data_IF_475586400594
#
_entry.id   IF_475586400594
#
_cell.length_a   1.000
_cell.length_b   1.000
_cell.length_c   1.000
_cell.angle_alpha   90.00
_cell.angle_beta   90.00
_cell.angle_gamma   90.00
#
_symmetry.space_group_name_H-M   'P 1'
#
loop_
_entity.id
_entity.type
_entity.pdbx_description
1 polymer ?
#
# COMPACT_ATOMS: atom_id res chain seq x y z
N UNK A 1 -58.65 -20.02 -5.70
CA UNK A 1 -57.22 -20.81 -6.88
C UNK A 1 -57.37 -20.29 -7.81
N UNK A 2 -55.73 -19.79 -8.01
CA UNK A 2 -54.34 -20.04 -7.65
C UNK A 2 -53.26 -19.04 -7.41
N UNK A 3 -52.59 -19.39 -6.35
CA UNK A 3 -51.11 -19.26 -5.96
C UNK A 3 -50.23 -18.35 -7.08
N UNK A 4 -50.21 -17.14 -5.99
CA UNK A 4 -48.78 -16.69 -5.83
C UNK A 4 -47.26 -18.24 -6.66
N UNK A 5 -46.14 -17.03 -7.48
CA UNK A 5 -44.76 -17.57 -6.54
C UNK A 5 -44.06 -16.72 -7.86
N UNK A 6 -43.56 -15.54 -7.38
CA UNK A 6 -41.77 -15.46 -6.76
C UNK A 6 -41.20 -15.20 -8.24
N UNK A 7 -41.14 -13.96 -8.93
CA UNK A 7 -39.83 -13.27 -9.28
C UNK A 7 -38.73 -13.34 -8.03
N UNK A 8 -38.08 -14.33 -7.64
CA UNK A 8 -37.16 -13.80 -6.94
C UNK A 8 -35.87 -14.99 -7.17
N UNK A 9 -34.83 -14.38 -8.73
CA UNK A 9 -33.70 -15.27 -8.63
C UNK A 9 -32.31 -13.75 -8.85
N UNK A 10 -32.62 -13.00 -7.82
CA UNK A 10 -31.42 -11.86 -8.28
C UNK A 10 -30.60 -12.72 -7.74
N UNK A 11 -29.37 -12.79 -8.30
CA UNK A 11 -28.06 -13.15 -8.71
C UNK A 11 -27.47 -12.49 -6.75
N UNK A 12 -27.13 -13.66 -5.95
CA UNK A 12 -26.35 -13.76 -4.78
C UNK A 12 -25.30 -13.98 -5.85
N UNK A 13 -24.66 -13.08 -5.94
CA UNK A 13 -22.88 -13.66 -6.35
C UNK A 13 -21.82 -13.68 -4.99
N UNK A 14 -22.40 -14.81 -4.66
CA UNK A 14 -21.93 -14.98 -3.43
C UNK A 14 -20.68 -15.83 -4.04
N UNK A 15 -19.12 -14.80 -2.91
CA UNK A 15 -18.41 -14.75 -2.50
C UNK A 15 -17.55 -15.78 -2.42
N UNK A 16 -18.28 -17.25 -2.67
CA UNK A 16 -17.66 -18.44 -2.52
C UNK A 16 -17.42 -19.05 -3.84
N UNK A 17 -17.62 -18.67 -4.83
CA UNK A 17 -17.40 -19.04 -6.22
C UNK A 17 -15.74 -18.10 -6.78
N UNK A 18 -15.67 -17.11 -5.75
CA UNK A 18 -14.15 -16.30 -6.42
C UNK A 18 -13.45 -16.38 -5.38
N UNK A 19 -13.39 -17.12 -4.73
CA UNK A 19 -12.86 -17.65 -3.31
C UNK A 19 -11.54 -18.53 -3.87
N UNK A 20 -10.53 -18.64 -4.01
CA UNK A 20 -9.17 -19.56 -4.55
C UNK A 20 -9.85 -20.69 -3.49
N UNK A 21 -9.17 -22.11 -3.80
CA UNK A 21 -9.67 -23.25 -3.43
C UNK A 21 -9.16 -23.44 -2.05
N UNK A 22 -8.32 -22.98 -2.01
CA UNK A 22 -7.41 -23.24 -0.84
C UNK A 22 -8.02 -23.05 0.48
N UNK A 23 -7.81 -23.58 1.59
CA UNK A 23 -8.63 -23.62 3.08
C UNK A 23 -8.17 -22.36 3.38
N UNK A 24 -8.80 -21.95 4.72
CA UNK A 24 -8.79 -20.81 5.28
C UNK A 24 -7.61 -21.06 6.54
N UNK A 25 -7.22 -22.47 6.77
CA UNK A 25 -6.46 -22.84 7.67
C UNK A 25 -5.22 -22.54 6.82
N UNK A 26 -4.67 -22.90 5.79
CA UNK A 26 -3.76 -23.12 5.38
C UNK A 26 -3.19 -21.26 4.80
N UNK A 27 -4.06 -20.89 4.34
CA UNK A 27 -4.29 -19.17 4.15
C UNK A 27 -3.40 -18.71 5.65
N UNK A 28 -3.54 -18.90 6.35
CA UNK A 28 -3.78 -18.32 7.92
C UNK A 28 -1.74 -18.76 8.16
N UNK A 29 -1.77 -19.94 7.97
CA UNK A 29 -0.14 -20.35 8.39
C UNK A 29 0.52 -20.30 7.65
N UNK A 30 0.03 -20.11 6.17
CA UNK A 30 1.54 -19.54 4.96
C UNK A 30 1.34 -17.99 5.64
N UNK A 31 0.13 -17.47 5.46
CA UNK A 31 0.87 -15.62 6.04
C UNK A 31 2.03 -15.82 6.75
N UNK A 32 1.09 -16.28 8.37
CA UNK A 32 1.90 -16.41 9.24
C UNK A 32 3.72 -16.78 9.24
N UNK A 33 3.92 -18.03 8.63
CA UNK A 33 4.74 -18.37 8.19
C UNK A 33 5.81 -17.53 7.52
N UNK A 34 5.60 -16.70 6.28
CA UNK A 34 6.29 -15.97 5.68
C UNK A 34 6.11 -14.78 6.59
N UNK A 35 5.21 -13.81 6.90
CA UNK A 35 5.23 -12.48 8.01
C UNK A 35 6.00 -13.05 8.65
N UNK A 36 6.04 -13.58 9.60
CA UNK A 36 6.97 -13.78 11.07
C UNK A 36 8.95 -13.34 10.87
N UNK A 37 9.11 -14.28 9.77
CA UNK A 37 10.77 -14.12 9.26
C UNK A 37 10.82 -12.57 8.56
N UNK A 38 10.37 -12.05 7.51
CA UNK A 38 9.86 -11.02 7.23
C UNK A 38 9.96 -9.89 7.77
N UNK A 39 9.04 -9.71 8.94
CA UNK A 39 9.13 -8.77 10.16
C UNK A 39 10.52 -9.22 10.89
N UNK A 40 11.15 -9.97 10.73
CA UNK A 40 12.36 -10.29 12.00
C UNK A 40 13.80 -9.37 10.48
N UNK A 41 13.47 -9.89 9.43
CA UNK A 41 14.53 -9.40 8.41
C UNK A 41 14.12 -7.84 7.57
N UNK A 42 13.02 -7.38 8.43
CA UNK A 42 12.79 -5.81 7.80
C UNK A 42 13.33 -5.59 9.37
N UNK A 43 13.31 -5.59 10.73
CA UNK A 43 13.78 -5.09 11.65
C UNK A 43 15.41 -5.23 11.77
N UNK A 44 15.67 -6.37 10.93
CA UNK A 44 17.05 -6.64 11.16
C UNK A 44 17.92 -5.49 10.42
N UNK A 45 17.64 -4.92 9.40
CA UNK A 45 18.33 -4.01 8.33
C UNK A 45 18.15 -2.72 8.64
N UNK A 46 16.82 -2.24 9.33
CA UNK A 46 16.35 -0.96 9.88
C UNK A 46 17.31 -1.20 10.73
N UNK A 47 17.61 -2.11 11.90
CA UNK A 47 18.92 -1.85 13.19
C UNK A 47 20.24 -1.67 12.45
N UNK A 48 20.84 -2.12 11.52
CA UNK A 48 21.86 -2.04 10.75
C UNK A 48 21.99 -0.99 10.19
N UNK A 49 21.41 -0.02 9.51
CA UNK A 49 20.73 0.83 9.29
C UNK A 49 21.26 2.42 10.04
N UNK A 50 20.58 1.55 11.64
CA UNK A 50 20.34 3.05 12.58
C UNK A 50 22.24 2.63 13.56
N UNK A 51 22.39 1.75 13.26
CA UNK A 51 23.72 1.35 13.81
C UNK A 51 24.93 1.68 13.26
N UNK A 52 24.83 2.10 12.23
CA UNK A 52 26.17 2.54 11.05
C UNK A 52 25.48 3.65 10.46
N UNK A 53 26.58 3.94 11.17
CA UNK A 53 26.42 5.65 10.93
C UNK A 53 27.05 5.99 9.01
N UNK A 54 28.10 5.40 8.71
CA UNK A 54 27.94 5.21 7.20
C UNK A 54 26.82 5.45 6.20
N UNK A 55 26.42 3.92 6.92
CA UNK A 55 24.64 3.63 6.38
C UNK A 55 23.99 4.55 6.14
N UNK A 56 23.68 5.16 7.37
CA UNK A 56 22.68 6.28 7.81
C UNK A 56 23.02 7.31 6.96
N UNK A 57 24.03 7.90 6.67
CA UNK A 57 24.42 9.08 5.60
C UNK A 57 24.58 9.24 4.22
N UNK A 58 24.33 7.77 3.96
CA UNK A 58 24.31 7.61 2.19
C UNK A 58 22.85 8.35 2.07
N UNK A 59 22.79 9.18 1.07
CA UNK A 59 21.62 9.51 0.56
C UNK A 59 20.58 8.29 0.25
N UNK A 60 21.40 7.55 -0.53
CA UNK A 60 20.42 6.86 -1.22
C UNK A 60 19.68 5.55 0.08
N UNK A 61 20.08 5.34 1.31
CA UNK A 61 19.13 4.74 2.13
C UNK A 61 18.17 5.15 3.01
N UNK A 62 18.28 6.44 2.84
CA UNK A 62 17.35 7.40 3.37
C UNK A 62 15.85 7.05 2.86
N UNK A 63 15.78 6.61 1.63
CA UNK A 63 14.52 6.28 0.55
C UNK A 63 14.30 4.73 1.22
N UNK A 64 15.13 3.60 1.41
CA UNK A 64 15.13 2.89 1.82
C UNK A 64 14.89 2.54 3.13
N UNK A 65 15.21 3.25 4.22
CA UNK A 65 14.19 3.45 5.44
C UNK A 65 12.96 3.48 5.47
N UNK A 66 12.63 4.57 4.63
CA UNK A 66 11.39 5.36 3.96
C UNK A 66 10.17 3.74 4.20
N UNK A 67 10.75 3.16 3.18
CA UNK A 67 10.33 2.33 2.05
C UNK A 67 9.86 0.71 3.42
N UNK A 68 10.95 0.64 4.00
CA UNK A 68 11.27 -0.37 5.31
C UNK A 68 10.21 0.21 6.91
N UNK A 69 9.92 1.32 6.46
CA UNK A 69 9.39 1.82 7.86
C UNK A 69 7.49 1.73 7.24
N UNK A 70 7.36 1.79 6.11
CA UNK A 70 6.00 2.18 5.36
C UNK A 70 5.60 0.30 5.38
N UNK A 71 6.96 -0.24 4.96
CA UNK A 71 6.36 -1.98 4.97
C UNK A 71 6.93 -2.80 6.54
N UNK A 72 7.35 -1.94 7.26
CA UNK A 72 6.77 -2.58 8.89
C UNK A 72 5.62 -2.34 8.77
N UNK A 73 4.94 -1.10 8.48
CA UNK A 73 3.84 -0.29 9.48
C UNK A 73 2.77 -1.87 8.53
N UNK A 74 2.81 -1.64 7.25
CA UNK A 74 1.67 -2.41 6.70
C UNK A 74 2.08 -4.27 7.27
N UNK A 75 3.17 -4.69 7.71
CA UNK A 75 2.70 -6.05 8.53
C UNK A 75 2.46 -6.00 9.80
N UNK A 76 2.97 -4.94 10.11
CA UNK A 76 2.38 -5.22 11.72
C UNK A 76 1.13 -4.88 11.94
N UNK A 77 0.19 -4.41 11.07
CA UNK A 77 -0.90 -3.48 10.84
C UNK A 77 -1.98 -4.64 10.17
N UNK A 78 -1.66 -4.61 8.99
CA UNK A 78 -2.34 -5.00 7.49
C UNK A 78 -2.30 -6.75 7.66
N UNK A 79 -1.15 -7.19 8.04
CA UNK A 79 -1.41 -8.62 7.97
C UNK A 79 -1.83 -9.27 9.19
N UNK A 80 -1.76 -8.58 10.48
CA UNK A 80 -2.67 -8.92 11.99
C UNK A 80 -3.93 -8.92 11.50
N UNK A 81 -4.63 -7.95 10.77
CA UNK A 81 -6.24 -7.29 10.82
C UNK A 81 -6.34 -9.11 9.34
N UNK A 82 -5.73 -8.95 8.44
CA UNK A 82 -5.82 -10.00 7.84
C UNK A 82 -6.27 -11.42 8.32
N UNK A 83 -5.21 -11.99 9.16
CA UNK A 83 -5.25 -13.24 10.27
C UNK A 83 -6.02 -13.17 10.87
N UNK A 84 -6.70 -11.90 11.19
CA UNK A 84 -7.91 -11.60 12.31
C UNK A 84 -9.16 -12.31 11.69
N UNK A 85 -9.25 -11.65 10.64
CA UNK A 85 -10.37 -11.76 9.45
C UNK A 85 -10.53 -13.23 8.71
N UNK A 86 -9.58 -14.20 8.83
CA UNK A 86 -9.74 -15.44 8.43
C UNK A 86 -10.24 -16.02 9.71
N UNK A 87 -9.27 -15.64 11.02
CA UNK A 87 -9.96 -16.66 12.29
C UNK A 87 -11.44 -16.36 12.37
N UNK A 88 -12.13 -15.23 12.25
CA UNK A 88 -13.35 -14.68 12.81
C UNK A 88 -14.12 -14.99 12.23
N UNK A 89 -14.19 -15.26 10.47
CA UNK A 89 -14.70 -15.44 9.55
C UNK A 89 -15.31 -14.02 9.24
N UNK A 90 -14.77 -12.95 9.48
CA UNK A 90 -15.61 -11.34 9.39
C UNK A 90 -14.34 -10.30 10.33
N UNK A 91 -14.63 -9.10 9.88
CA UNK A 91 -13.56 -7.98 10.57
C UNK A 91 -14.70 -8.11 12.18
N UNK A 92 -13.05 -7.70 12.85
CA UNK A 92 -13.34 -8.07 14.28
C UNK A 92 -12.44 -6.55 15.02
N UNK A 93 -12.82 -5.66 15.74
CA UNK A 93 -14.14 -5.59 16.26
C UNK A 93 -15.03 -4.71 14.96
N UNK A 94 -16.54 -5.14 14.73
CA UNK A 94 -16.88 -4.64 13.87
C UNK A 94 -17.41 -3.41 13.93
N UNK A 95 -16.17 -2.65 13.66
CA UNK A 95 -16.51 -0.72 13.43
C UNK A 95 -16.19 -0.37 12.42
N UNK A 96 -16.84 0.76 11.83
CA UNK A 96 -16.15 1.63 10.87
C UNK A 96 -14.99 1.98 11.07
N UNK A 97 -14.11 2.65 11.97
CA UNK A 97 -12.50 2.93 12.20
C UNK A 97 -12.02 1.87 12.36
N UNK A 98 -12.26 0.52 12.39
CA UNK A 98 -11.23 -0.64 11.59
C UNK A 98 -11.15 -0.99 10.47
N UNK A 99 -12.10 -0.45 9.66
CA UNK A 99 -12.20 -0.86 8.32
C UNK A 99 -11.69 0.37 7.64
N UNK A 100 -11.56 1.49 7.95
CA UNK A 100 -10.76 2.79 7.73
C UNK A 100 -9.93 2.69 7.80
N UNK A 101 -9.11 2.43 8.98
CA UNK A 101 -7.64 2.01 9.35
C UNK A 101 -7.60 0.86 9.31
N UNK A 102 -8.02 0.23 8.29
CA UNK A 102 -7.46 -1.12 7.95
C UNK A 102 -7.44 -0.69 5.78
N UNK A 103 -8.15 -0.10 5.57
CA UNK A 103 -8.13 0.24 4.08
C UNK A 103 -6.92 1.11 4.07
N UNK A 104 -6.49 2.23 4.71
CA UNK A 104 -6.07 2.91 4.75
C UNK A 104 -4.43 3.04 4.92
N UNK A 105 -4.03 1.16 5.78
CA UNK A 105 -2.90 0.63 5.77
C UNK A 105 -2.87 -0.67 4.36
N UNK A 106 -3.95 -0.97 3.87
CA UNK A 106 -3.67 -1.46 2.92
C UNK A 106 -3.81 -0.74 1.78
N UNK A 107 -4.40 0.16 0.91
CA UNK A 107 -4.49 0.96 -0.23
C UNK A 107 -3.58 2.10 0.40
N UNK A 108 -3.35 2.98 1.04
CA UNK A 108 -2.88 3.81 1.19
C UNK A 108 -1.33 3.95 1.22
N UNK A 109 -0.87 2.99 2.14
CA UNK A 109 0.38 2.90 2.69
C UNK A 109 1.41 1.72 1.26
N UNK A 110 0.39 1.07 1.12
CA UNK A 110 0.84 0.36 -0.08
C UNK A 110 0.92 1.09 -1.77
N UNK A 111 0.00 2.21 -2.12
CA UNK A 111 0.30 2.69 -3.26
C UNK A 111 1.17 4.06 -2.79
N UNK A 112 1.13 4.66 -1.52
CA UNK A 112 2.81 5.63 -1.29
C UNK A 112 3.51 4.22 -1.20
N UNK A 113 3.93 3.70 -0.52
CA UNK A 113 5.36 2.60 -0.93
C UNK A 113 5.09 2.39 -2.55
N UNK A 114 4.74 1.77 -3.42
CA UNK A 114 4.91 2.31 -4.88
C UNK A 114 5.44 3.95 -5.57
N UNK A 115 5.04 4.50 -4.79
CA UNK A 115 4.92 5.78 -5.59
C UNK A 115 6.42 6.45 -4.66
N UNK A 116 6.96 6.06 -3.89
CA UNK A 116 8.40 6.41 -3.25
C UNK A 116 9.48 5.57 -3.89
N UNK A 117 8.98 4.43 -4.47
CA UNK A 117 9.95 3.44 -5.12
C UNK A 117 9.82 3.72 -6.47
N UNK A 118 8.91 4.34 -7.00
CA UNK A 118 9.53 4.91 -8.55
C UNK A 118 10.00 6.47 -8.10
N UNK A 119 10.00 7.19 -7.30
CA UNK A 119 10.80 8.13 -6.96
C UNK A 119 12.48 8.28 -6.45
N UNK A 120 12.62 6.39 -6.07
CA UNK A 120 13.91 6.10 -5.68
C UNK A 120 14.36 5.37 -7.02
N UNK A 121 13.24 4.73 -8.13
CA UNK A 121 14.38 4.32 -9.14
C UNK A 121 14.52 5.98 -9.91
N UNK A 122 13.60 6.62 -9.98
CA UNK A 122 13.88 7.70 -10.53
C UNK A 122 14.88 8.74 -10.21
N UNK A 123 15.50 9.06 -8.79
CA UNK A 123 16.61 9.27 -8.10
C UNK A 123 17.85 8.89 -8.67
N UNK A 124 17.76 7.81 -8.89
CA UNK A 124 18.83 6.67 -8.69
C UNK A 124 19.09 6.63 -10.26
N UNK A 125 18.41 7.33 -10.94
CA UNK A 125 19.30 7.42 -12.84
C UNK A 125 19.55 9.48 -12.43
N UNK A 126 19.13 9.88 -11.94
CA UNK A 126 19.66 11.33 -11.09
C UNK A 126 20.87 11.03 -10.86
N UNK A 127 21.11 10.24 -10.11
CA UNK A 127 22.48 10.33 -9.22
C UNK A 127 23.50 10.04 -10.04
N UNK A 128 23.18 9.03 -11.33
CA UNK A 128 23.58 8.41 -11.82
C UNK A 128 24.39 9.27 -12.96
N UNK A 129 23.01 9.54 -13.78
CA UNK A 129 23.56 10.89 -15.19
C UNK A 129 23.87 11.84 -14.49
N UNK A 130 23.52 12.59 -13.83
CA UNK A 130 23.24 14.19 -13.30
C UNK A 130 24.04 13.86 -11.84
N UNK A 131 25.22 13.26 -11.74
CA UNK A 131 25.52 13.41 -10.06
C UNK A 131 26.16 14.45 -9.86
N UNK A 132 26.87 15.88 -10.43
CA UNK A 132 27.03 17.49 -10.29
C UNK A 132 25.47 17.58 -9.65
N UNK A 133 24.52 16.91 -9.91
CA UNK A 133 23.39 18.12 -9.24
C UNK A 133 23.01 17.35 -7.45
N UNK A 134 23.73 16.23 -7.19
CA UNK A 134 23.75 15.57 -6.05
C UNK A 134 24.60 15.85 -4.77
N UNK A 135 25.73 16.64 -5.76
CA UNK A 135 27.66 16.79 -5.16
C UNK A 135 26.77 18.15 -3.80
N UNK A 136 26.43 18.89 -4.58
CA UNK A 136 26.51 19.98 -3.55
C UNK A 136 25.36 20.10 -2.35
N UNK A 137 25.75 20.46 -1.38
CA UNK A 137 24.98 20.27 0.31
C UNK A 137 22.92 21.16 -0.76
N UNK A 138 22.70 21.79 -1.32
CA UNK A 138 21.43 22.79 -1.96
C UNK A 138 20.95 21.85 -2.66
N UNK A 139 22.20 21.34 -3.87
CA UNK A 139 22.01 20.05 -4.97
C UNK A 139 20.79 18.72 -3.83
N UNK A 140 21.71 18.37 -3.06
CA UNK A 140 20.85 17.38 -2.08
C UNK A 140 19.38 17.46 -1.44
N UNK A 141 19.09 18.89 -0.90
CA UNK A 141 17.88 19.33 -0.71
C UNK A 141 16.97 19.05 -1.76
N UNK A 142 17.28 19.90 -2.80
CA UNK A 142 16.55 19.78 -3.96
C UNK A 142 16.12 18.34 -4.34
N UNK A 143 17.01 17.97 -4.79
CA UNK A 143 17.17 16.93 -5.51
C UNK A 143 16.53 15.68 -4.78
N UNK A 144 16.55 15.36 -3.64
CA UNK A 144 16.42 14.05 -2.82
C UNK A 144 15.52 14.57 -1.58
N UNK A 145 15.92 15.18 -0.67
CA UNK A 145 15.16 15.71 1.27
C UNK A 145 13.72 15.97 0.54
N UNK A 146 13.58 17.14 -0.58
CA UNK A 146 12.52 18.41 -0.74
C UNK A 146 11.30 17.22 -1.80
N UNK A 147 11.67 16.48 -2.46
CA UNK A 147 10.61 15.66 -2.92
C UNK A 147 10.21 14.67 -2.53
N UNK A 148 10.97 14.10 -1.82
CA UNK A 148 10.55 12.83 -1.18
C UNK A 148 9.53 13.25 0.52
N UNK A 149 10.14 14.61 1.00
CA UNK A 149 9.22 15.25 2.06
C UNK A 149 7.47 15.36 1.47
N UNK A 150 7.91 16.08 -0.12
CA UNK A 150 6.50 16.43 -0.37
C UNK A 150 5.94 15.16 -0.80
N UNK A 151 6.35 13.93 -1.40
CA UNK A 151 5.30 12.42 -1.70
C UNK A 151 5.29 12.00 -0.45
N UNK A 152 5.54 11.76 0.65
CA UNK A 152 5.42 11.35 2.26
C UNK A 152 3.54 12.21 2.18
N UNK A 153 3.83 13.53 2.47
CA UNK A 153 3.03 14.28 2.88
C UNK A 153 2.22 14.38 1.96
N UNK A 154 1.78 13.93 0.72
CA UNK A 154 1.05 13.97 0.04
C UNK A 154 0.15 12.52 -0.10
N UNK A 155 0.96 11.38 -0.11
CA UNK A 155 0.56 10.88 0.39
C UNK A 155 -0.39 10.46 1.17
N UNK A 156 -0.08 11.10 2.77
CA UNK A 156 -0.82 10.66 3.88
C UNK A 156 -2.30 12.29 3.84
N UNK A 157 -1.88 13.54 3.42
CA UNK A 157 -3.28 14.04 2.99
C UNK A 157 -4.35 13.66 1.72
N UNK A 158 -3.46 13.27 0.69
CA UNK A 158 -4.31 12.65 -0.02
C UNK A 158 -5.24 11.75 0.66
N UNK A 159 -4.96 10.39 0.97
CA UNK A 159 -5.70 8.96 1.78
C UNK A 159 -6.31 9.87 2.84
N UNK A 160 -6.01 10.40 3.48
CA UNK A 160 -6.60 11.00 5.20
C UNK A 160 -7.97 11.35 4.32
N UNK A 161 -7.87 13.04 3.28
CA UNK A 161 -8.77 13.10 3.00
C UNK A 161 -9.97 12.35 2.29
N UNK A 162 -9.17 11.55 1.59
CA UNK A 162 -10.09 10.28 0.55
C UNK A 162 -11.23 9.60 1.82
N UNK A 163 -10.48 9.00 2.35
CA UNK A 163 -11.31 8.21 3.55
C UNK A 163 -11.82 8.80 4.62
N UNK A 164 -11.69 9.95 5.29
CA UNK A 164 -12.33 10.33 6.13
C UNK A 164 -13.22 12.08 5.98
N UNK A 165 -12.30 12.78 5.04
CA UNK A 165 -13.38 14.27 4.26
C UNK A 165 -14.26 13.73 2.40
N UNK A 166 -13.72 12.86 1.83
CA UNK A 166 -14.79 13.10 1.06
C UNK A 166 -15.92 12.46 0.93
N UNK A 167 -16.85 13.02 0.37
CA UNK A 167 -18.08 13.50 1.12
C UNK A 167 -18.79 12.03 -0.13
N UNK A 168 -18.25 10.79 0.24
CA UNK A 168 -19.40 10.11 -0.22
C UNK A 168 -19.71 8.99 1.21
N UNK A 169 -20.82 8.20 1.42
CA UNK A 169 -21.31 7.70 1.99
C UNK A 169 -20.34 6.05 2.07
N UNK A 170 -19.79 5.62 3.01
CA UNK A 170 -18.99 3.90 3.04
C UNK A 170 -19.75 3.13 3.63
N UNK A 171 -20.23 2.14 2.64
CA UNK A 171 -20.83 1.15 2.88
C UNK A 171 -20.33 0.02 3.52
N UNK A 172 -20.06 -0.66 4.55
CA UNK A 172 -19.05 -1.23 5.32
C UNK A 172 -20.11 -2.99 5.44
N UNK A 173 -19.34 -3.65 4.58
CA UNK A 173 -19.68 -5.06 4.84
C UNK A 173 -18.66 -6.34 5.34
N UNK A 174 -19.13 -6.29 6.90
CA UNK A 174 -17.50 -6.53 7.96
C UNK A 174 -17.57 -8.08 7.39
N UNK A 175 -18.38 -8.82 6.92
CA UNK A 175 -18.34 -10.04 6.19
C UNK A 175 -16.70 -10.33 5.31
N UNK A 176 -16.97 -9.28 4.51
CA UNK A 176 -15.90 -9.29 3.28
C UNK A 176 -14.49 -8.33 3.86
N UNK A 177 -13.41 -9.15 3.27
CA UNK A 177 -12.28 -8.61 3.46
C UNK A 177 -12.08 -6.98 3.49
N UNK A 178 -11.53 -6.22 4.14
CA UNK A 178 -11.39 -4.77 3.78
C UNK A 178 -13.01 -4.07 4.21
N UNK A 179 -14.08 -4.56 4.52
CA UNK A 179 -15.34 -4.29 5.08
C UNK A 179 -15.53 -3.76 3.55
N UNK A 180 -15.68 -4.62 2.85
CA UNK A 180 -16.79 -4.66 0.98
C UNK A 180 -15.65 -4.35 0.35
N UNK A 181 -14.93 -4.69 -0.12
CA UNK A 181 -13.47 -4.54 -1.06
C UNK A 181 -13.16 -3.54 -1.34
N UNK A 182 -14.14 -2.17 -1.68
CA UNK A 182 -13.86 -0.93 -1.87
C UNK A 182 -14.12 0.43 -1.40
N UNK A 183 -13.32 1.54 -1.01
CA UNK A 183 -13.98 2.49 -0.02
C UNK A 183 -14.82 2.92 -1.35
N UNK A 184 -15.56 4.02 -0.81
CA UNK A 184 -17.01 4.66 -1.69
C UNK A 184 -16.01 5.90 -2.67
N UNK A 185 -15.21 6.43 -2.70
CA UNK A 185 -14.31 7.20 -3.30
C UNK A 185 -14.05 6.60 -4.50
N UNK A 186 -13.76 5.36 -4.35
CA UNK A 186 -12.94 4.62 -5.67
C UNK A 186 -14.10 4.10 -6.74
N UNK A 187 -15.33 4.41 -6.01
CA UNK A 187 -16.67 4.58 -7.40
C UNK A 187 -17.08 5.91 -7.43
N UNK A 188 -16.00 6.52 -7.44
CA UNK A 188 -16.60 8.20 -7.91
C UNK A 188 -15.77 8.30 -8.99
N UNK A 189 -15.76 8.42 -10.23
CA UNK A 189 -15.56 8.87 -11.19
C UNK A 189 -14.36 9.76 -11.52
N UNK A 190 -13.85 10.60 -10.76
CA UNK A 190 -13.10 11.43 -10.52
C UNK A 190 -11.96 10.84 -9.85
N UNK A 191 -12.18 10.72 -8.64
CA UNK A 191 -11.37 10.30 -7.40
C UNK A 191 -10.93 9.02 -7.31
N UNK A 192 -11.77 8.06 -8.03
CA UNK A 192 -11.43 7.39 -8.22
C UNK A 192 -10.29 6.67 -9.47
N UNK A 193 -10.62 7.40 -10.75
CA UNK A 193 -9.93 7.10 -11.45
C UNK A 193 -8.04 7.98 -11.11
N UNK A 194 -9.04 9.35 -11.05
CA UNK A 194 -7.05 9.95 -9.87
C UNK A 194 -6.45 8.88 -9.36
N UNK A 195 -7.24 8.43 -8.46
CA UNK A 195 -6.21 7.12 -7.21
C UNK A 195 -5.34 6.20 -8.55
N UNK A 196 -6.60 5.49 -9.55
CA UNK A 196 -6.36 4.62 -10.48
C UNK A 196 -5.04 4.93 -11.44
N UNK A 197 -5.17 5.89 -12.02
CA UNK A 197 -4.34 6.78 -12.91
C UNK A 197 -2.99 7.22 -12.03
N UNK A 198 -3.03 7.69 -11.36
CA UNK A 198 -1.72 8.40 -10.51
C UNK A 198 -0.60 8.38 -9.57
N UNK A 199 -1.47 7.49 -8.89
CA UNK A 199 -1.71 6.81 -7.84
C UNK A 199 -0.72 5.41 -7.27
N UNK A 200 -1.38 4.58 -8.75
CA UNK A 200 -1.24 3.02 -9.38
C UNK A 200 -0.54 3.06 -10.29
N UNK A 201 -0.92 3.48 -11.49
CA UNK A 201 -0.75 2.97 -12.57
C UNK A 201 0.51 3.70 -12.71
N UNK A 202 0.46 5.42 -12.48
CA UNK A 202 1.94 6.03 -13.03
C UNK A 202 3.13 5.29 -12.28
N UNK A 203 3.01 5.97 -11.32
CA UNK A 203 4.15 4.92 -10.14
C UNK A 203 4.53 3.90 -10.88
N UNK A 204 3.93 2.67 -11.15
CA UNK A 204 4.25 1.50 -11.80
C UNK A 204 5.10 1.49 -12.63
N UNK A 205 4.30 2.43 -13.93
CA UNK A 205 4.76 2.09 -15.06
C UNK A 205 6.15 3.13 -15.52
N UNK A 206 6.34 4.29 -14.32
CA UNK A 206 7.84 5.28 -14.15
C UNK A 206 8.77 3.88 -13.42
N UNK A 207 8.83 3.15 -12.32
CA UNK A 207 9.26 2.39 -11.91
C UNK A 207 10.21 1.15 -12.91
N UNK A 208 8.98 0.86 -13.78
CA UNK A 208 9.27 -0.32 -14.59
C UNK A 208 10.13 0.62 -15.45
N UNK A 209 9.98 1.72 -16.01
CA UNK A 209 11.02 2.20 -17.34
C UNK A 209 11.96 2.95 -16.54
N UNK A 210 12.00 3.20 -15.54
CA UNK A 210 13.62 3.64 -15.00
C UNK A 210 14.40 2.39 -14.39
N UNK A 211 13.66 1.17 -14.17
CA UNK A 211 14.60 0.02 -13.73
C UNK A 211 14.47 -0.80 -15.21
N UNK A 212 14.32 -0.51 -16.41
CA UNK A 212 14.56 -1.30 -17.43
C UNK A 212 15.40 -0.35 -18.38
N UNK A 213 15.36 0.73 -17.50
CA UNK A 213 16.57 1.89 -18.54
C UNK A 213 17.83 1.69 -17.80
N UNK A 214 17.82 1.17 -16.55
CA UNK A 214 19.19 1.49 -15.61
C UNK A 214 19.93 -0.14 -16.52
N UNK A 215 19.06 -1.30 -17.01
CA UNK A 215 19.35 -3.01 -17.41
C UNK A 215 20.25 -2.63 -18.37
N UNK A 216 19.53 -1.66 -19.67
CA UNK A 216 20.49 -1.71 -20.93
C UNK A 216 21.19 -0.67 -20.63
N UNK A 217 22.08 0.01 -19.25
CA UNK A 217 23.32 0.47 -19.21
C UNK A 217 24.55 -0.64 -19.08
N UNK A 218 23.97 -1.22 -17.94
CA UNK A 218 25.14 -2.90 -17.73
C UNK A 218 25.50 -3.65 -19.00
#
# INVERSE_FOLDING_TARGET
MSDNQSSNSTDSLSFANTEISMSRTARFWILLLFDVPSIICTLVVLFCVFVDQKLRLSVKNHALVILLILGLGTQLVDVPFYLNFIVHSGVFPPNPSTCILWCFMDIGMYNGGAIILAWTAFERHIIIFHSRWISTRKGRIIAHYLPLLFLILYIFIFYIYAFYFFPCENTYDYTLPFCNGSPCYANDPIMGMFDWIVNITMPTLLEAFFSFSFMFRV
#
